data_IF_583988717277
#
_entry.id   IF_583988717277
#
_cell.length_a   1.000
_cell.length_b   1.000
_cell.length_c   1.000
_cell.angle_alpha   90.00
_cell.angle_beta   90.00
_cell.angle_gamma   90.00
#
_symmetry.space_group_name_H-M   'P 1'
#
loop_
_entity.id
_entity.type
_entity.pdbx_description
1 polymer ?
#
# COMPACT_ATOMS: atom_id res chain seq x y z
N UNK A 1 14.67 34.67 -0.75
CA UNK A 1 15.92 33.33 0.13
C UNK A 1 14.39 32.93 0.79
N UNK A 2 14.20 31.39 -0.15
CA UNK A 2 12.62 31.02 0.93
C UNK A 2 13.83 29.79 1.90
N UNK A 3 12.94 29.86 2.68
CA UNK A 3 13.22 28.80 3.85
C UNK A 3 12.60 28.21 4.03
N UNK A 4 13.65 26.99 3.64
CA UNK A 4 13.33 25.29 3.55
C UNK A 4 13.44 24.88 5.08
N UNK A 5 12.14 25.39 5.76
CA UNK A 5 12.38 24.78 6.87
C UNK A 5 11.43 23.88 6.93
N UNK A 6 11.80 22.54 6.38
CA UNK A 6 11.26 21.00 6.58
C UNK A 6 10.76 21.07 8.23
N UNK A 7 9.04 21.29 7.92
CA UNK A 7 8.43 20.85 9.06
C UNK A 7 8.30 19.12 8.93
N UNK A 8 9.39 18.81 10.13
CA UNK A 8 8.56 17.49 9.87
C UNK A 8 7.42 17.01 10.63
N UNK A 9 6.66 16.62 9.77
CA UNK A 9 5.22 16.25 10.53
C UNK A 9 5.13 14.54 10.50
N UNK A 10 5.03 14.48 11.88
CA UNK A 10 5.21 13.43 12.40
C UNK A 10 3.04 12.76 12.55
N UNK A 11 2.93 11.51 11.70
CA UNK A 11 1.74 10.91 11.51
C UNK A 11 2.04 9.72 12.59
N UNK A 12 0.91 9.90 13.38
CA UNK A 12 0.39 8.17 13.95
C UNK A 12 -1.00 7.66 13.44
N UNK A 13 -0.72 6.67 12.93
CA UNK A 13 -1.52 5.96 12.35
C UNK A 13 -1.45 4.61 13.39
N UNK A 14 -3.15 4.56 13.65
CA UNK A 14 -3.37 2.60 14.12
C UNK A 14 -2.57 1.89 13.33
N UNK A 15 -2.71 1.21 13.77
CA UNK A 15 -2.57 -0.67 12.63
C UNK A 15 -3.46 -0.97 11.79
N UNK A 16 -2.68 -0.55 10.42
CA UNK A 16 -3.84 -1.15 9.21
C UNK A 16 -3.36 -2.45 8.84
N UNK A 17 -4.45 -3.14 8.54
CA UNK A 17 -4.48 -4.41 8.69
C UNK A 17 -4.57 -4.31 6.78
N UNK A 18 -3.83 -5.39 6.11
CA UNK A 18 -3.82 -5.49 5.05
C UNK A 18 -4.43 -6.57 4.41
N UNK A 19 -5.72 -6.83 3.56
CA UNK A 19 -6.21 -7.46 3.02
C UNK A 19 -5.37 -8.91 1.99
N UNK A 20 -4.37 -8.10 1.52
CA UNK A 20 -3.49 -8.38 0.31
C UNK A 20 -1.99 -9.48 1.31
N UNK A 21 -2.07 -10.62 0.66
CA UNK A 21 -0.58 -11.14 1.42
C UNK A 21 0.51 -11.13 0.47
N UNK A 22 1.50 -11.26 1.48
CA UNK A 22 2.82 -10.83 1.12
C UNK A 22 3.77 -9.86 1.33
N UNK A 23 4.79 -9.46 1.96
CA UNK A 23 6.01 -8.43 2.83
C UNK A 23 5.95 -7.67 1.74
N UNK A 24 5.94 -7.14 0.55
CA UNK A 24 6.11 -6.80 -0.62
C UNK A 24 4.83 -5.68 -0.08
N UNK A 25 3.62 -6.36 -0.03
CA UNK A 25 2.35 -5.47 -0.56
C UNK A 25 2.56 -4.59 0.75
N UNK A 26 3.29 -4.54 2.12
CA UNK A 26 3.37 -3.48 3.03
C UNK A 26 3.88 -2.05 2.31
N UNK A 27 5.17 -2.83 1.92
CA UNK A 27 6.09 -1.30 1.43
C UNK A 27 5.07 -0.57 0.29
N UNK A 28 4.22 -1.33 -0.77
CA UNK A 28 3.62 -0.66 -1.47
C UNK A 28 2.57 0.18 -1.00
N UNK A 29 1.97 -0.55 0.32
CA UNK A 29 1.12 0.21 0.98
C UNK A 29 1.38 1.70 1.63
N UNK A 30 2.88 1.61 2.42
CA UNK A 30 3.26 2.39 2.77
C UNK A 30 3.55 3.51 1.75
N UNK A 31 4.20 3.08 0.87
CA UNK A 31 4.42 4.03 -0.46
C UNK A 31 3.37 4.88 -0.77
N UNK A 32 2.34 4.25 -0.94
CA UNK A 32 0.85 4.77 -1.34
C UNK A 32 0.44 5.79 -0.32
N UNK A 33 0.63 5.04 1.01
CA UNK A 33 -0.26 6.09 2.16
C UNK A 33 1.07 7.01 1.97
N UNK A 34 2.11 7.33 2.28
CA UNK A 34 3.20 8.59 2.08
C UNK A 34 2.59 9.14 0.53
N UNK A 35 2.54 9.01 -0.17
CA UNK A 35 2.28 9.40 -1.55
C UNK A 35 1.08 10.37 -1.58
N UNK A 36 -0.02 9.92 -0.45
CA UNK A 36 -1.53 10.54 -0.08
C UNK A 36 -1.24 11.93 0.97
N UNK A 37 -0.24 11.56 1.61
CA UNK A 37 -0.32 12.14 2.89
C UNK A 37 0.83 13.79 1.84
N UNK A 38 1.70 13.28 1.32
CA UNK A 38 2.09 14.45 0.27
C UNK A 38 1.79 15.14 -0.29
N UNK A 39 1.07 14.84 -1.05
CA UNK A 39 -0.26 15.33 -2.14
C UNK A 39 -1.02 16.21 -1.37
N UNK A 40 -1.40 15.61 -0.20
CA UNK A 40 -2.49 16.61 0.71
C UNK A 40 -1.87 18.13 1.48
N UNK A 41 -0.39 17.74 1.58
CA UNK A 41 0.54 18.73 3.04
C UNK A 41 0.49 20.08 1.42
N UNK A 42 0.50 19.22 0.16
CA UNK A 42 1.19 20.29 -0.89
C UNK A 42 -0.49 20.90 -1.53
N UNK A 43 -1.18 20.64 -0.21
CA UNK A 43 -2.51 21.28 -0.80
C UNK A 43 -3.20 20.74 -2.26
N UNK A 44 -2.51 19.50 -3.05
CA UNK A 44 -2.90 19.53 -4.18
C UNK A 44 -4.14 17.95 -4.09
N UNK A 45 -4.64 17.66 -2.66
CA UNK A 45 -5.97 16.84 -2.17
C UNK A 45 -6.21 17.01 -1.09
N UNK A 46 -8.06 16.91 -1.06
CA UNK A 46 -8.13 17.31 0.83
C UNK A 46 -7.99 15.42 0.97
N UNK A 47 -7.62 15.30 1.62
CA UNK A 47 -7.18 13.75 2.50
C UNK A 47 -7.70 13.65 3.79
N UNK A 48 -8.84 12.49 3.50
CA UNK A 48 -9.20 11.87 5.31
C UNK A 48 -8.73 10.47 5.23
N UNK A 49 -8.48 11.06 6.05
CA UNK A 49 -7.37 9.72 6.62
C UNK A 49 -8.32 8.02 7.04
N UNK A 50 -9.61 8.80 7.61
CA UNK A 50 -10.11 7.44 8.07
C UNK A 50 -10.47 6.60 6.56
N UNK A 51 -10.99 7.44 5.40
CA UNK A 51 -11.14 6.73 4.16
C UNK A 51 -9.95 6.47 3.56
N UNK A 52 -8.88 6.91 3.91
CA UNK A 52 -7.35 5.99 3.20
C UNK A 52 -7.01 5.03 3.97
N UNK A 53 -7.55 5.00 5.30
CA UNK A 53 -7.30 3.14 5.95
C UNK A 53 -8.22 2.37 5.60
N UNK A 54 -9.45 2.29 5.42
CA UNK A 54 -10.41 2.08 4.79
C UNK A 54 -9.91 1.46 3.24
N UNK A 55 -9.83 2.37 3.12
CA UNK A 55 -9.27 2.03 1.15
C UNK A 55 -8.10 1.20 0.69
N UNK A 56 -6.93 1.12 2.44
CA UNK A 56 -5.55 0.35 2.37
C UNK A 56 -6.16 -1.28 2.40
N UNK A 57 -6.99 -1.15 3.50
CA UNK A 57 -7.55 -2.37 4.49
C UNK A 57 -8.20 -3.33 3.60
N UNK A 58 -9.34 -2.73 2.65
CA UNK A 58 -9.95 -3.12 1.59
C UNK A 58 -9.62 -3.78 0.76
N UNK A 59 -8.41 -3.11 0.27
CA UNK A 59 -8.20 -3.25 -1.34
C UNK A 59 -7.47 -4.80 -1.84
N UNK A 60 -8.29 -5.27 -2.70
CA UNK A 60 -7.59 -6.41 -3.35
C UNK A 60 -7.50 -5.92 -4.92
N UNK A 61 -6.59 -6.87 -4.94
CA UNK A 61 -5.76 -6.80 -6.21
C UNK A 61 -5.56 -8.10 -7.04
N UNK A 62 -6.45 -7.85 -8.17
CA UNK A 62 -6.60 -9.29 -9.22
C UNK A 62 -5.30 -9.71 -9.64
N UNK A 63 -4.39 -11.05 -10.20
CA UNK A 63 -3.57 -11.21 -10.03
C UNK A 63 -2.26 -10.68 -8.94
N UNK A 64 -2.56 -10.55 -7.94
CA UNK A 64 -1.63 -10.64 -7.41
C UNK A 64 -1.75 -11.57 -5.74
N UNK A 65 -0.99 -12.92 -5.94
CA UNK A 65 -1.29 -13.98 -5.11
C UNK A 65 -2.83 -14.06 -4.81
N UNK A 66 -3.52 -14.09 -5.71
CA UNK A 66 -5.02 -14.43 -5.99
C UNK A 66 -5.69 -15.34 -5.71
N UNK A 67 -6.23 -16.13 -5.19
CA UNK A 67 -6.88 -17.61 -5.01
C UNK A 67 -8.17 -17.73 -6.19
N UNK A 68 -7.87 -18.03 -6.50
CA UNK A 68 -8.89 -18.41 -8.35
C UNK A 68 -9.60 -19.44 -8.13
N UNK A 69 -8.51 -20.82 -6.87
CA UNK A 69 -9.73 -22.10 -6.93
C UNK A 69 -9.53 -22.41 -5.35
N UNK A 70 -10.54 -23.26 -5.05
CA UNK A 70 -10.03 -23.76 -3.68
C UNK A 70 -9.76 -24.83 -3.30
N UNK A 71 -10.36 -26.15 -4.31
CA UNK A 71 -10.20 -27.63 -4.33
C UNK A 71 -10.14 -28.00 -5.65
N UNK A 72 -9.04 -28.49 -6.27
CA UNK A 72 -7.97 -27.93 -5.91
C UNK A 72 -7.38 -26.89 -5.74
N UNK A 73 -6.20 -26.18 -4.47
CA UNK A 73 -5.92 -24.66 -4.87
C UNK A 73 -5.17 -24.38 -5.74
N UNK A 74 -5.83 -23.36 -6.50
CA UNK A 74 -5.02 -22.61 -7.53
C UNK A 74 -5.03 -21.04 -7.30
N UNK A 75 -3.94 -20.74 -6.84
CA UNK A 75 -3.18 -19.34 -6.85
C UNK A 75 -2.52 -18.87 -8.02
N UNK A 76 -3.07 -17.39 -8.31
CA UNK A 76 -2.66 -16.60 -9.83
C UNK A 76 -1.78 -15.42 -9.20
N UNK A 77 -0.46 -15.36 -9.80
CA UNK A 77 0.30 -14.71 -9.37
C UNK A 77 0.75 -13.83 -10.86
N UNK A 78 1.16 -12.57 -10.70
CA UNK A 78 1.44 -11.66 -11.43
C UNK A 78 2.97 -11.43 -11.37
N UNK A 79 4.08 -12.23 -10.58
CA UNK A 79 4.95 -11.81 -10.58
C UNK A 79 6.15 -12.56 -11.95
N UNK A 80 6.54 -11.64 -12.52
CA UNK A 80 7.56 -11.79 -13.28
C UNK A 80 8.47 -10.64 -13.35
N UNK A 81 8.89 -10.12 -12.73
CA UNK A 81 10.38 -9.56 -12.26
C UNK A 81 11.07 -10.04 -10.95
N UNK A 82 12.07 -10.26 -10.89
CA UNK A 82 13.10 -10.70 -9.94
C UNK A 82 12.90 -10.38 -8.69
N UNK A 83 12.44 -9.16 -8.02
CA UNK A 83 12.01 -9.00 -6.65
C UNK A 83 10.77 -9.71 -6.68
N UNK A 84 9.78 -9.72 -7.57
CA UNK A 84 8.64 -10.58 -6.75
C UNK A 84 8.50 -12.03 -7.28
N UNK A 85 9.65 -12.73 -8.02
CA UNK A 85 9.68 -13.88 -7.82
C UNK A 85 10.78 -14.42 -6.92
N UNK A 86 11.74 -13.77 -5.96
CA UNK A 86 12.17 -13.95 -4.99
C UNK A 86 11.18 -13.79 -3.75
N UNK A 87 10.12 -13.13 -3.60
CA UNK A 87 9.31 -12.87 -2.65
C UNK A 87 7.96 -13.86 -2.73
N UNK A 88 8.33 -14.79 -4.10
CA UNK A 88 7.33 -16.04 -3.83
C UNK A 88 7.87 -16.91 -3.48
N UNK A 89 9.53 -16.92 -2.88
CA UNK A 89 9.91 -18.37 -3.09
C UNK A 89 10.23 -18.81 -1.45
#
# INVERSE_FOLDING_TARGET
>A
MMNLLTVIKIYELETIILSMLGEHQKQNAALAITALIELNEQGLIELDFNKMVDGIESVRWTGRIEQVHDKPLIILDGAHNSESIDALN
#
